data_IF_301213233380
#
_entry.id   IF_301213233380
#
_cell.length_a   1.000
_cell.length_b   1.000
_cell.length_c   1.000
_cell.angle_alpha   90.00
_cell.angle_beta   90.00
_cell.angle_gamma   90.00
#
_symmetry.space_group_name_H-M   'P 1'
#
loop_
_entity.id
_entity.type
_entity.pdbx_description
1 polymer ?
#
# COMPACT_ATOMS: atom_id res chain seq x y z
N UNK A 1 16.30 -5.37 11.26
CA UNK A 1 14.86 -5.43 10.16
C UNK A 1 13.72 -4.48 10.63
N UNK A 2 13.29 -4.04 9.94
CA UNK A 2 12.06 -2.94 9.83
C UNK A 2 10.30 -3.74 10.62
N UNK A 3 9.85 -3.87 11.87
CA UNK A 3 8.92 -4.56 11.66
C UNK A 3 7.65 -4.53 10.70
N UNK A 4 7.02 -5.26 10.43
CA UNK A 4 5.49 -5.31 9.49
C UNK A 4 4.55 -4.39 10.01
N UNK A 5 3.82 -3.81 9.54
CA UNK A 5 2.29 -3.34 10.26
C UNK A 5 1.16 -4.33 9.53
N UNK A 6 0.68 -4.69 10.70
CA UNK A 6 -0.79 -5.86 10.76
C UNK A 6 -1.74 -5.22 10.44
N UNK A 7 -1.50 -3.96 9.64
CA UNK A 7 -2.80 -3.27 9.07
C UNK A 7 -2.22 -2.63 7.47
N UNK A 8 -3.16 -1.85 6.73
CA UNK A 8 -2.90 -1.12 5.30
C UNK A 8 -3.78 -0.23 5.15
N UNK A 9 -3.39 1.13 5.03
CA UNK A 9 -4.14 2.36 4.77
C UNK A 9 -5.04 1.88 3.21
N UNK A 10 -5.99 1.91 3.15
CA UNK A 10 -7.14 1.35 2.33
C UNK A 10 -7.38 3.03 1.83
N UNK A 11 -6.74 4.11 0.85
CA UNK A 11 -7.34 5.24 0.54
C UNK A 11 -8.08 4.94 -0.99
N UNK A 12 -9.17 5.54 -0.58
CA UNK A 12 -10.65 5.93 -1.49
C UNK A 12 -10.66 7.47 -2.18
N UNK A 13 -10.99 7.62 -3.46
CA UNK A 13 -11.14 9.12 -3.86
C UNK A 13 -11.79 8.82 -5.29
N UNK A 14 -12.86 9.19 -5.51
CA UNK A 14 -13.70 9.30 -6.98
C UNK A 14 -12.58 10.14 -8.19
N UNK A 15 -12.00 10.91 -7.67
CA UNK A 15 -11.63 12.08 -8.75
C UNK A 15 -9.71 11.30 -8.15
N UNK A 16 -9.25 11.40 -9.32
CA UNK A 16 -8.05 11.79 -10.13
C UNK A 16 -7.35 12.88 -9.87
N UNK A 17 -5.53 12.77 -9.54
CA UNK A 17 -5.25 14.31 -9.66
C UNK A 17 -4.78 14.86 -8.17
N UNK A 18 -5.19 13.87 -7.32
CA UNK A 18 -5.30 14.46 -5.90
C UNK A 18 -4.16 14.37 -5.22
N UNK A 19 -3.54 13.15 -6.27
CA UNK A 19 -2.12 13.49 -5.12
C UNK A 19 -0.94 11.77 -4.56
N UNK A 20 -2.23 10.97 -4.68
CA UNK A 20 -1.87 9.13 -4.83
C UNK A 20 -0.45 8.78 -4.89
N UNK A 21 -0.16 9.19 -6.54
CA UNK A 21 0.63 8.90 -7.13
C UNK A 21 1.84 9.77 -7.05
N UNK A 22 2.10 11.03 -6.10
CA UNK A 22 3.26 11.59 -5.79
C UNK A 22 3.61 11.16 -4.53
N UNK A 23 2.63 10.74 -3.55
CA UNK A 23 2.76 10.16 -2.10
C UNK A 23 3.84 8.48 -2.67
N UNK A 24 3.11 7.96 -3.41
CA UNK A 24 3.76 6.62 -3.88
C UNK A 24 5.15 6.74 -4.20
N UNK A 25 5.38 7.78 -4.99
CA UNK A 25 6.53 8.15 -5.79
C UNK A 25 8.05 8.62 -4.37
N UNK A 26 7.42 9.76 -3.53
CA UNK A 26 7.92 9.92 -2.68
C UNK A 26 8.32 8.63 -1.64
N UNK A 27 7.97 8.05 -1.03
CA UNK A 27 7.90 6.28 -0.05
C UNK A 27 8.93 6.02 -1.46
N UNK A 28 8.38 5.82 -2.90
CA UNK A 28 9.68 4.79 -3.74
C UNK A 28 10.97 6.07 -3.33
N UNK A 29 11.39 7.08 -3.15
CA UNK A 29 12.28 7.33 -3.40
C UNK A 29 12.89 7.30 -1.83
N UNK A 30 12.20 7.37 -1.20
CA UNK A 30 12.98 7.49 0.55
C UNK A 30 13.30 6.06 0.42
N UNK A 31 12.47 5.06 0.25
CA UNK A 31 13.14 3.59 0.44
C UNK A 31 13.94 2.91 -0.64
N UNK A 32 13.80 3.51 -2.05
CA UNK A 32 14.49 3.23 -3.28
C UNK A 32 14.14 2.00 -3.71
N UNK A 33 13.71 1.84 -5.26
CA UNK A 33 12.96 1.57 -6.50
C UNK A 33 12.59 -0.30 -6.36
N UNK A 34 14.50 -0.69 -5.39
CA UNK A 34 14.79 -2.09 -5.66
C UNK A 34 13.85 -2.76 -4.20
N UNK A 35 13.23 -1.62 -2.99
CA UNK A 35 12.82 -2.20 -2.45
C UNK A 35 11.20 -1.81 -2.09
N UNK A 36 10.70 -1.69 -3.45
CA UNK A 36 9.59 -0.88 -3.29
C UNK A 36 8.62 -1.58 -4.87
N UNK A 37 7.32 -1.46 -4.40
CA UNK A 37 6.56 -2.23 -5.96
C UNK A 37 5.65 -0.88 -6.14
N UNK A 38 5.61 0.42 -6.89
CA UNK A 38 4.80 1.72 -6.05
C UNK A 38 3.61 1.19 -7.39
N UNK A 39 3.48 0.69 -7.83
CA UNK A 39 2.38 0.44 -9.18
C UNK A 39 1.89 -0.73 -9.27
N UNK A 40 1.75 -1.96 -8.48
CA UNK A 40 1.11 -3.63 -8.37
C UNK A 40 -0.45 -3.28 -8.99
N UNK A 41 -0.39 -3.86 -9.88
CA UNK A 41 -2.26 -3.57 -10.13
C UNK A 41 -2.52 -5.08 -9.52
N UNK A 42 -3.54 -5.36 -8.91
CA UNK A 42 -4.43 -6.32 -8.25
C UNK A 42 -4.00 -7.68 -8.94
N UNK A 43 -4.10 -7.70 -10.50
CA UNK A 43 -3.99 -9.38 -10.93
C UNK A 43 -2.49 -9.85 -10.78
N UNK A 44 -1.32 -8.81 -10.23
CA UNK A 44 -0.66 -9.57 -9.90
C UNK A 44 -0.38 -9.90 -8.20
N UNK A 45 -0.93 -9.56 -7.68
CA UNK A 45 -1.90 -9.56 -6.18
C UNK A 45 -1.90 -11.20 -6.26
N UNK A 46 -3.23 -11.32 -6.51
CA UNK A 46 -3.89 -12.36 -6.96
C UNK A 46 -3.46 -13.85 -7.82
N UNK A 47 -2.42 -13.44 -8.11
CA UNK A 47 -1.63 -14.10 -9.70
C UNK A 47 -0.96 -15.33 -8.87
N UNK A 48 -0.75 -16.47 -9.86
CA UNK A 48 0.33 -17.26 -9.39
C UNK A 48 1.34 -17.36 -8.90
N UNK A 49 1.72 -16.21 -9.47
CA UNK A 49 3.37 -15.94 -9.61
C UNK A 49 3.71 -14.41 -8.29
N UNK A 50 4.08 -14.93 -7.53
CA UNK A 50 4.53 -14.01 -6.04
C UNK A 50 6.01 -13.79 -5.72
N UNK A 51 6.76 -13.66 -6.76
CA UNK A 51 7.98 -13.39 -7.08
C UNK A 51 8.44 -11.93 -6.64
N UNK A 52 7.02 -11.07 -6.99
CA UNK A 52 7.13 -9.54 -6.67
C UNK A 52 7.21 -8.93 -5.36
N UNK A 53 6.94 -9.84 -4.73
CA UNK A 53 7.44 -9.75 -2.94
C UNK A 53 8.58 -9.80 -2.26
N UNK A 54 10.14 -10.81 -3.00
CA UNK A 54 11.21 -10.63 -2.82
C UNK A 54 11.72 -9.69 -2.54
N UNK A 55 12.31 -9.49 -1.88
CA UNK A 55 12.96 -7.95 -1.50
C UNK A 55 12.03 -6.64 -0.92
N UNK A 56 10.82 -7.05 -1.22
CA UNK A 56 9.80 -5.78 -0.79
C UNK A 56 9.61 -5.60 0.06
N UNK A 57 9.70 -4.29 0.65
CA UNK A 57 9.58 -3.60 1.85
C UNK A 57 8.11 -2.64 1.66
N UNK A 58 7.60 -2.42 0.44
CA UNK A 58 6.93 -1.16 0.56
C UNK A 58 5.86 -1.63 -0.82
N UNK A 59 4.83 -2.04 -0.90
CA UNK A 59 4.27 -2.20 -1.58
C UNK A 59 2.64 -1.08 -2.00
N UNK A 60 2.52 -0.15 -3.34
CA UNK A 60 1.28 0.43 -3.25
C UNK A 60 0.46 -0.56 -4.31
N UNK A 61 -0.86 -1.33 -4.00
CA UNK A 61 -1.70 -1.85 -4.74
C UNK A 61 -2.69 -0.86 -5.55
N UNK A 62 -2.39 -0.35 -6.70
CA UNK A 62 -3.08 0.33 -7.38
C UNK A 62 -4.52 -0.14 -7.95
N UNK A 63 -5.51 0.85 -8.28
CA UNK A 63 -7.11 0.32 -8.91
C UNK A 63 -7.57 -1.12 -8.35
N UNK A 64 -7.89 -0.60 -7.13
CA UNK A 64 -7.83 -1.69 -6.33
C UNK A 64 -9.78 -2.48 -6.53
N UNK A 65 -9.90 -2.78 -7.43
CA UNK A 65 -11.50 -2.23 -8.11
C UNK A 65 -11.60 -4.10 -8.98
N UNK A 66 -12.40 -4.64 -8.45
CA UNK A 66 -12.58 -6.27 -9.27
C UNK A 66 -14.09 -6.69 -10.06
N UNK A 67 -14.54 -5.32 -10.34
CA UNK A 67 -15.91 -5.50 -11.32
C UNK A 67 -16.58 -5.48 -10.12
N UNK A 68 -18.26 -5.42 -10.12
CA UNK A 68 -19.80 -5.76 -9.52
C UNK A 68 -19.73 -6.70 -9.17
N UNK A 69 -18.77 -8.32 -9.15
CA UNK A 69 -18.95 -9.56 -9.00
C UNK A 69 -18.20 -9.85 -7.74
N UNK A 70 -19.54 -10.39 -6.53
CA UNK A 70 -18.99 -9.94 -5.48
C UNK A 70 -18.06 -11.23 -4.15
N UNK A 71 -18.27 -12.40 -5.49
CA UNK A 71 -17.06 -13.49 -5.52
C UNK A 71 -15.51 -12.88 -5.70
N UNK A 72 -15.44 -12.57 -6.47
CA UNK A 72 -13.97 -11.72 -6.97
C UNK A 72 -13.47 -10.67 -5.81
N UNK A 73 -14.72 -9.82 -5.42
CA UNK A 73 -14.01 -8.96 -4.20
C UNK A 73 -13.79 -9.40 -2.73
N UNK A 74 -14.54 -10.71 -3.05
CA UNK A 74 -14.09 -11.73 -1.25
C UNK A 74 -12.51 -12.10 -1.39
N UNK A 75 -12.81 -12.50 -2.46
CA UNK A 75 -11.25 -13.90 -2.87
C UNK A 75 -10.29 -12.69 -2.66
N UNK A 76 -10.31 -11.48 -3.54
CA UNK A 76 -9.22 -10.39 -3.10
C UNK A 76 -8.91 -10.18 -1.58
N UNK A 77 -10.06 -9.67 -1.30
CA UNK A 77 -10.49 -9.36 0.30
C UNK A 77 -9.36 -9.83 1.04
N UNK A 78 -9.59 -11.70 1.02
CA UNK A 78 -9.17 -12.62 1.68
C UNK A 78 -7.21 -12.72 1.40
N UNK A 79 -7.11 -12.55 0.06
CA UNK A 79 -5.94 -12.85 -0.61
C UNK A 79 -4.84 -11.99 -0.01
N UNK A 80 -5.39 -10.21 -0.12
CA UNK A 80 -4.53 -9.40 0.75
C UNK A 80 -4.83 -9.34 2.18
N UNK A 81 -5.84 -9.69 2.86
CA UNK A 81 -5.47 -10.14 4.49
C UNK A 81 -4.65 -10.59 4.86
N UNK A 82 -4.61 -12.23 4.11
CA UNK A 82 -3.08 -12.71 4.31
C UNK A 82 -2.17 -12.22 3.77
N UNK A 83 -1.39 -11.43 2.96
CA UNK A 83 -0.26 -10.94 2.62
C UNK A 83 -0.30 -9.59 3.72
N UNK A 84 -1.24 -8.93 4.05
CA UNK A 84 -0.83 -7.93 5.15
C UNK A 84 -0.63 -8.74 6.58
N UNK A 85 -1.09 -10.07 6.92
CA UNK A 85 -1.11 -10.58 8.30
C UNK A 85 0.39 -11.44 8.05
N UNK A 86 0.08 -12.61 7.08
CA UNK A 86 0.96 -13.92 7.27
C UNK A 86 2.79 -13.74 7.51
N UNK A 87 3.23 -14.31 8.53
CA UNK A 87 4.74 -13.85 8.70
C UNK A 87 5.49 -14.26 7.37
N UNK A 88 5.42 -15.49 6.71
CA UNK A 88 5.70 -16.19 5.37
C UNK A 88 4.47 -16.04 4.30
N UNK A 89 5.52 -15.44 2.77
CA UNK A 89 4.52 -16.37 1.86
C UNK A 89 4.89 -17.11 1.14
N UNK A 90 4.22 -17.54 0.45
CA UNK A 90 4.34 -19.25 -0.55
C UNK A 90 5.28 -17.89 -1.66
N UNK A 91 6.09 -18.42 -2.14
CA UNK A 91 6.49 -17.80 -3.77
C UNK A 91 6.30 -19.19 -4.80
N UNK A 92 5.75 -18.92 -5.74
CA UNK A 92 5.90 -19.53 -6.94
C UNK A 92 6.36 -18.94 -7.61
N UNK A 93 7.53 -19.15 -9.07
CA UNK A 93 8.47 -18.68 -9.36
C UNK A 93 8.48 -19.34 -10.77
N UNK A 94 8.07 -18.99 -11.71
CA UNK A 94 8.19 -19.80 -13.06
C UNK A 94 9.13 -20.83 -13.22
N UNK A 95 9.14 -21.86 -13.71
CA UNK A 95 10.43 -23.14 -13.75
C UNK A 95 10.88 -22.98 -12.65
N UNK A 96 10.48 -22.60 -11.26
CA UNK A 96 11.26 -23.02 -10.56
C UNK A 96 10.53 -23.76 -9.06
N UNK A 97 11.02 -24.19 -8.10
CA UNK A 97 10.50 -25.00 -6.66
C UNK A 97 9.87 -23.87 -6.12
N UNK A 98 8.70 -23.70 -5.64
CA UNK A 98 8.07 -23.11 -4.63
C UNK A 98 9.02 -23.29 -2.89
N UNK A 99 9.09 -22.02 -2.86
CA UNK A 99 9.42 -21.88 -1.29
C UNK A 99 8.71 -20.86 -0.75
N UNK A 100 8.65 -20.68 0.93
CA UNK A 100 8.61 -19.96 1.73
C UNK A 100 9.62 -18.87 1.92
N UNK A 101 8.92 -17.65 1.66
CA UNK A 101 9.58 -16.65 1.92
C UNK A 101 8.97 -15.32 3.12
N UNK A 102 10.17 -14.84 3.81
CA UNK A 102 9.70 -14.39 5.13
C UNK A 102 8.92 -12.53 4.94
N UNK A 103 7.69 -12.77 4.64
CA UNK A 103 6.92 -11.44 4.30
C UNK A 103 7.14 -10.12 5.29
N UNK A 104 8.07 -9.13 4.79
CA UNK A 104 8.80 -7.91 5.58
C UNK A 104 7.81 -6.57 4.36
N UNK A 105 7.16 -6.78 3.76
CA UNK A 105 6.08 -6.15 2.88
C UNK A 105 5.46 -5.36 3.39
N UNK A 106 5.41 -3.86 3.33
CA UNK A 106 3.88 -3.26 3.74
C UNK A 106 3.31 -2.66 2.83
N UNK A 107 1.92 -2.28 2.68
CA UNK A 107 1.06 -2.08 1.87
C UNK A 107 0.33 -0.76 2.11
N UNK A 108 0.36 -0.23 1.06
CA UNK A 108 -1.09 0.91 0.57
C UNK A 108 -1.59 0.41 -1.03
N UNK A 109 -3.11 0.20 -0.23
CA UNK A 109 -4.11 -0.07 -1.34
C UNK A 109 -4.76 1.72 -2.07
N UNK A 110 -4.86 1.52 -2.86
CA UNK A 110 -5.15 2.62 -3.22
C UNK A 110 -6.60 2.45 -4.47
N UNK A 111 -7.95 3.03 -4.26
CA UNK A 111 -8.99 2.79 -5.13
C UNK A 111 -9.39 4.05 -5.61
N UNK A 112 -10.17 4.25 -7.16
CA UNK A 112 -11.00 5.01 -7.33
C UNK A 112 -12.55 4.82 -7.13
N UNK A 113 -12.77 3.54 -6.13
CA UNK A 113 -14.60 3.16 -6.18
C UNK A 113 -14.48 2.95 -4.76
N UNK A 114 -15.80 3.42 -4.07
CA UNK A 114 -16.09 3.11 -2.57
C UNK A 114 -16.10 2.06 -2.60
N UNK A 115 -17.16 0.83 -2.75
CA UNK A 115 -17.28 -0.54 -2.92
C UNK A 115 -16.07 -1.30 -3.70
N UNK A 116 -14.64 -0.72 -3.44
CA UNK A 116 -13.57 -1.87 -4.34
C UNK A 116 -13.31 -2.85 -3.90
N UNK A 117 -13.76 -3.03 -2.26
CA UNK A 117 -13.68 -4.20 -1.46
C UNK A 117 -15.13 -4.53 -0.82
N UNK A 118 -15.21 -6.00 -0.25
CA UNK A 118 -16.05 -6.35 0.77
C UNK A 118 -15.38 -5.88 1.81
N UNK A 119 -15.14 -5.26 3.17
CA UNK A 119 -14.89 -4.82 4.31
C UNK A 119 -15.82 -5.32 5.80
N UNK A 120 -15.75 -6.10 6.24
CA UNK A 120 -16.76 -6.11 7.28
C UNK A 120 -16.60 -4.60 8.47
N UNK A 121 -17.47 -4.79 8.96
CA UNK A 121 -17.11 -3.66 10.21
C UNK A 121 -15.95 -3.63 11.36
N UNK A 122 -16.11 -5.01 11.67
CA UNK A 122 -15.41 -5.88 12.48
C UNK A 122 -13.62 -6.14 11.96
N UNK A 123 -13.72 -5.81 10.72
CA UNK A 123 -12.51 -5.49 10.07
C UNK A 123 -11.36 -4.86 10.85
N UNK A 124 -10.03 -5.49 10.85
CA UNK A 124 -8.86 -4.73 11.37
C UNK A 124 -7.83 -4.29 10.73
N UNK A 125 -7.80 -5.15 9.60
CA UNK A 125 -6.59 -4.65 9.10
C UNK A 125 -6.64 -3.40 8.18
N UNK A 126 -7.90 -2.96 7.39
CA UNK A 126 -7.42 -1.89 6.79
C UNK A 126 -8.11 -0.60 7.29
N UNK A 127 -7.18 0.08 7.10
CA UNK A 127 -7.35 1.43 7.40
C UNK A 127 -7.91 2.80 6.71
N UNK A 128 -9.26 2.82 6.67
CA UNK A 128 -10.07 3.32 5.48
C UNK A 128 -10.38 4.62 5.49
N UNK A 129 -9.55 5.21 4.78
CA UNK A 129 -9.55 6.61 4.46
C UNK A 129 -9.84 7.26 3.57
N UNK A 130 -11.15 8.18 3.14
CA UNK A 130 -11.81 8.55 2.52
C UNK A 130 -10.52 9.95 1.86
N UNK A 131 -10.28 10.30 0.93
CA UNK A 131 -9.65 11.23 1.00
C UNK A 131 -10.19 12.49 0.00
N UNK A 132 -10.30 13.96 0.34
CA UNK A 132 -10.61 14.28 -0.51
C UNK A 132 -11.37 14.44 -1.87
N UNK A 133 -12.08 14.82 -2.60
CA UNK A 133 -12.31 15.43 -3.63
C UNK A 133 -11.82 16.54 -4.30
N UNK A 134 -11.11 17.17 -4.13
CA UNK A 134 -10.22 18.19 -3.96
C UNK A 134 -9.36 18.41 -5.08
N UNK A 135 -9.67 18.05 -6.71
CA UNK A 135 -8.25 18.05 -7.68
C UNK A 135 -7.52 19.33 -7.56
N UNK A 136 -6.58 19.44 -7.42
CA UNK A 136 -5.33 20.21 -7.42
C UNK A 136 -4.68 20.28 -9.05
N UNK A 137 -4.66 21.98 -9.08
CA UNK A 137 -4.19 22.02 -10.39
C UNK A 137 -3.07 22.00 -10.84
N UNK A 138 -1.96 21.90 -11.67
CA UNK A 138 -1.16 22.25 -12.35
C UNK A 138 0.15 22.58 -11.23
N UNK A 139 -0.53 24.07 -11.10
CA UNK A 139 0.85 24.71 -10.13
C UNK A 139 0.56 24.56 -8.93
N UNK A 140 0.07 24.06 -8.32
CA UNK A 140 -0.02 23.54 -6.60
C UNK A 140 0.79 21.90 -6.62
N UNK A 141 0.86 21.23 -8.12
CA UNK A 141 1.94 19.85 -7.75
C UNK A 141 3.38 20.51 -8.24
N UNK A 142 3.50 21.19 -9.40
CA UNK A 142 4.80 21.58 -10.11
C UNK A 142 5.70 21.91 -8.71
N UNK A 143 5.57 22.52 -8.26
CA UNK A 143 6.96 23.24 -6.92
C UNK A 143 6.62 21.89 -6.25
N UNK A 144 5.58 20.89 -5.97
CA UNK A 144 5.97 19.50 -4.58
C UNK A 144 6.71 18.31 -5.67
N UNK A 145 6.80 18.17 -6.92
CA UNK A 145 7.32 17.72 -7.87
C UNK A 145 8.68 18.04 -7.72
N UNK A 146 8.77 19.21 -8.29
CA UNK A 146 10.47 19.88 -8.37
C UNK A 146 10.91 20.09 -6.98
N UNK A 147 10.55 19.93 -5.75
CA UNK A 147 10.90 19.93 -3.94
C UNK A 147 10.90 18.06 -4.08
N UNK A 148 10.54 17.33 -4.85
CA UNK A 148 10.53 15.80 -4.60
C UNK A 148 11.96 15.76 -5.28
N UNK A 149 11.74 15.72 -6.67
CA UNK A 149 13.26 15.81 -7.39
C UNK A 149 14.40 16.66 -6.84
N UNK A 150 14.30 17.33 -5.78
CA UNK A 150 15.45 18.02 -5.35
C UNK A 150 15.88 18.05 -3.83
N UNK A 151 16.04 16.56 -3.02
CA UNK A 151 16.36 16.36 -2.11
C UNK A 151 15.03 16.16 -1.12
N UNK A 152 13.43 16.37 -1.46
CA UNK A 152 12.75 16.33 -0.86
C UNK A 152 12.45 15.05 0.14
N UNK A 153 12.15 13.69 -0.95
CA UNK A 153 12.84 12.36 -0.09
C UNK A 153 13.27 12.48 1.03
N UNK A 154 14.80 13.13 0.92
CA UNK A 154 15.80 13.12 2.07
C UNK A 154 15.49 13.59 3.58
N UNK A 155 15.04 14.94 2.89
CA UNK A 155 13.96 15.43 4.06
C UNK A 155 12.93 15.02 4.88
N UNK A 156 12.08 14.86 4.16
CA UNK A 156 10.94 13.63 4.81
C UNK A 156 11.38 12.37 5.20
N UNK A 157 12.13 11.61 4.86
CA UNK A 157 12.82 10.44 5.58
C UNK A 157 14.08 10.78 6.98
N UNK A 158 14.47 12.18 6.55
CA UNK A 158 15.09 12.88 8.06
C UNK A 158 14.24 13.30 9.18
N UNK A 159 13.27 13.86 8.31
CA UNK A 159 11.76 13.99 9.57
C UNK A 159 11.18 13.27 10.02
N UNK A 160 10.96 11.82 9.37
CA UNK A 160 9.73 10.86 9.56
C UNK A 160 10.96 10.38 10.71
N UNK A 161 12.34 9.94 10.57
CA UNK A 161 13.32 9.05 11.51
C UNK A 161 13.54 9.83 12.68
N UNK A 162 13.26 11.05 13.09
CA UNK A 162 12.96 12.24 14.29
C UNK A 162 11.87 12.63 15.05
N UNK A 163 10.70 11.83 14.23
CA UNK A 163 9.57 12.09 14.62
C UNK A 163 9.74 10.98 16.18
N UNK A 164 8.75 11.56 17.41
CA UNK A 164 8.81 10.79 18.44
C UNK A 164 7.15 9.96 18.11
N UNK A 165 6.68 8.93 18.07
CA UNK A 165 5.61 8.11 17.93
C UNK A 165 5.25 7.70 19.55
N UNK A 166 4.01 8.26 20.16
CA UNK A 166 3.74 7.95 21.42
C UNK A 166 2.89 6.96 21.53
N UNK A 167 2.83 5.98 20.19
CA UNK A 167 2.69 4.55 20.57
C UNK A 167 3.63 4.01 19.44
N UNK A 168 4.17 3.11 20.02
CA UNK A 168 5.76 2.45 19.40
C UNK A 168 4.74 1.04 18.68
N UNK A 169 3.85 0.77 19.04
CA UNK A 169 3.37 -0.77 18.83
C UNK A 169 2.08 -0.60 18.14
N UNK A 170 1.31 0.78 17.75
CA UNK A 170 0.74 0.67 17.42
C UNK A 170 0.19 0.09 15.89
N UNK A 171 1.75 -0.26 15.06
CA UNK A 171 1.41 -0.94 13.56
C UNK A 171 1.59 -2.32 13.84
N UNK A 172 1.52 -3.36 15.32
CA UNK A 172 1.28 -4.44 15.47
C UNK A 172 -0.16 -4.67 16.09
N UNK A 173 -1.01 -3.84 15.99
CA UNK A 173 -2.20 -3.52 16.89
C UNK A 173 -3.62 -3.89 15.46
N UNK A 174 -4.81 -3.57 15.81
CA UNK A 174 -5.78 -3.23 14.89
C UNK A 174 -5.82 -2.03 13.96
N UNK A 175 -5.95 -1.55 12.86
CA UNK A 175 -6.02 -0.57 12.68
C UNK A 175 -6.64 0.60 12.98
N UNK A 176 -6.65 1.55 13.03
CA UNK A 176 -7.78 2.85 13.75
C UNK A 176 -9.03 2.84 13.10
N UNK A 177 -10.25 3.21 13.79
CA UNK A 177 -11.61 3.15 13.41
C UNK A 177 -11.76 4.31 12.76
N UNK A 178 -12.19 4.53 11.62
CA UNK A 178 -12.38 5.91 10.62
C UNK A 178 -13.56 5.76 11.05
N UNK A 179 -14.22 7.09 11.33
CA UNK A 179 -15.91 7.22 11.57
C UNK A 179 -16.95 7.42 9.96
#
# INVERSE_FOLDING_TARGET
MGDKAMWAPLWISEQRGIGKGWLSNMITQMIGIKNCRPNLKYKNVIGRFSDWVIGCQFAVINEVFLSKNYNKKQELSEEIKDLITDPYIHIEEKFRRSFDYPNTCNFILISNHEDCMNIADDERRYYVLKLTDKVRLRDYWKPRWDWASNDGARFLMHHLSTLKIDDPDLYKERAPITE
#
